data_IF_121051444613
#
_entry.id   IF_121051444613
#
_cell.length_a   1.000
_cell.length_b   1.000
_cell.length_c   1.000
_cell.angle_alpha   90.00
_cell.angle_beta   90.00
_cell.angle_gamma   90.00
#
_symmetry.space_group_name_H-M   'P 1'
#
loop_
_entity.id
_entity.type
_entity.pdbx_description
1 polymer ?
#
# COMPACT_ATOMS: atom_id res chain seq x y z
N UNK A 1 -25.42 -22.72 20.29
CA UNK A 1 -24.13 -22.48 19.59
C UNK A 1 -24.50 -22.06 18.08
N UNK A 2 -24.81 -21.03 17.99
CA UNK A 2 -25.45 -20.78 16.12
C UNK A 2 -23.60 -20.28 15.59
N UNK A 3 -23.81 -20.76 14.72
CA UNK A 3 -21.89 -20.33 14.45
C UNK A 3 -22.85 -19.77 12.76
N UNK A 4 -22.05 -18.16 12.71
CA UNK A 4 -23.05 -17.68 11.37
C UNK A 4 -21.50 -17.49 10.88
N UNK A 5 -22.14 -18.56 10.05
CA UNK A 5 -21.29 -18.62 8.69
C UNK A 5 -21.43 -17.52 8.03
N UNK A 6 -20.98 -16.24 8.04
CA UNK A 6 -20.34 -14.77 6.73
C UNK A 6 -20.67 -15.63 5.67
N UNK A 7 -21.11 -16.13 4.99
CA UNK A 7 -21.37 -16.22 3.63
C UNK A 7 -20.46 -14.78 2.62
N UNK A 8 -19.37 -14.86 3.06
CA UNK A 8 -17.99 -14.08 1.49
C UNK A 8 -19.05 -14.17 0.33
N UNK A 9 -19.40 -12.85 0.02
CA UNK A 9 -20.24 -12.77 -1.77
C UNK A 9 -18.88 -13.50 -2.89
N UNK A 10 -19.76 -14.34 -3.55
CA UNK A 10 -19.46 -15.15 -4.42
C UNK A 10 -18.43 -14.37 -5.58
N UNK A 11 -17.51 -14.53 -5.75
CA UNK A 11 -16.66 -13.89 -6.77
C UNK A 11 -17.01 -14.24 -8.26
N UNK A 12 -17.99 -13.56 -9.00
CA UNK A 12 -18.26 -13.64 -10.15
C UNK A 12 -17.53 -13.79 -11.42
N UNK A 13 -16.70 -14.59 -12.02
CA UNK A 13 -15.52 -14.27 -13.06
C UNK A 13 -16.07 -14.80 -14.17
N UNK A 14 -16.38 -13.79 -14.99
CA UNK A 14 -16.51 -14.14 -16.71
C UNK A 14 -15.02 -13.85 -17.71
N UNK A 15 -14.91 -15.10 -18.10
CA UNK A 15 -13.72 -15.22 -18.26
C UNK A 15 -13.49 -15.44 -19.94
N UNK A 16 -12.85 -14.06 -20.64
CA UNK A 16 -12.31 -14.30 -22.36
C UNK A 16 -10.85 -14.70 -22.05
N UNK A 17 -10.30 -15.38 -22.94
CA UNK A 17 -8.84 -14.83 -23.50
C UNK A 17 -7.91 -13.74 -22.67
N UNK A 18 -6.96 -13.53 -21.82
CA UNK A 18 -6.60 -13.39 -21.36
C UNK A 18 -7.13 -11.72 -20.95
N UNK A 19 -8.85 -11.85 -20.51
CA UNK A 19 -9.98 -11.17 -19.75
C UNK A 19 -10.55 -11.46 -19.39
N UNK A 20 -11.27 -10.93 -17.83
CA UNK A 20 -11.68 -10.93 -16.66
C UNK A 20 -12.53 -10.39 -16.11
N UNK A 21 -13.43 -10.22 -16.53
CA UNK A 21 -14.41 -9.41 -15.83
C UNK A 21 -14.69 -9.91 -14.14
N UNK A 22 -14.87 -8.99 -12.88
CA UNK A 22 -14.55 -9.68 -12.12
C UNK A 22 -15.28 -8.51 -11.01
N UNK A 23 -16.69 -8.99 -10.21
CA UNK A 23 -17.69 -8.33 -9.52
C UNK A 23 -16.55 -8.17 -7.83
N UNK A 24 -16.61 -6.70 -7.46
CA UNK A 24 -15.87 -6.60 -6.46
C UNK A 24 -16.40 -5.20 -5.58
N UNK A 25 -17.26 -5.30 -4.57
CA UNK A 25 -17.62 -3.93 -3.83
C UNK A 25 -16.63 -3.69 -2.99
N UNK A 26 -16.43 -2.40 -2.48
CA UNK A 26 -15.41 -1.24 -2.10
C UNK A 26 -14.42 -1.34 -2.74
N UNK A 27 -14.36 -1.43 -4.26
CA UNK A 27 -12.75 -1.18 -4.87
C UNK A 27 -13.35 0.03 -5.75
N UNK A 28 -11.82 1.24 -5.28
CA UNK A 28 -12.14 2.02 -6.18
C UNK A 28 -10.38 2.51 -7.00
N UNK A 29 -10.55 2.20 -8.46
CA UNK A 29 -9.14 2.37 -8.73
C UNK A 29 -8.49 3.78 -8.45
N UNK A 30 -9.15 4.88 -8.91
CA UNK A 30 -8.37 5.95 -8.86
C UNK A 30 -8.40 6.45 -6.72
N UNK A 31 -9.23 6.01 -6.12
CA UNK A 31 -9.06 6.39 -4.81
C UNK A 31 -7.84 5.49 -4.49
N UNK A 32 -7.54 4.21 -4.89
CA UNK A 32 -6.30 3.06 -4.52
C UNK A 32 -4.98 3.74 -5.19
N UNK A 33 -4.84 3.96 -6.18
CA UNK A 33 -3.97 5.03 -6.88
C UNK A 33 -3.29 6.26 -6.12
N UNK A 34 -4.72 7.12 -5.67
CA UNK A 34 -4.33 8.26 -4.77
C UNK A 34 -4.03 8.41 -3.16
N UNK A 35 -4.23 6.76 -2.86
CA UNK A 35 -3.91 6.68 -1.51
C UNK A 35 -2.56 6.86 -0.81
N UNK A 36 -1.92 6.60 -1.78
CA UNK A 36 -0.13 6.58 -1.25
C UNK A 36 0.64 5.14 -0.99
N UNK A 37 -0.47 4.40 -1.23
CA UNK A 37 0.28 3.18 -0.89
C UNK A 37 0.95 2.14 -2.47
N UNK A 38 0.32 2.98 -3.28
CA UNK A 38 0.96 1.80 -4.35
C UNK A 38 1.54 3.26 -5.57
N UNK A 39 2.86 2.77 -5.79
CA UNK A 39 3.27 3.69 -6.97
C UNK A 39 3.43 3.46 -8.28
N UNK A 40 3.36 2.54 -8.39
CA UNK A 40 3.42 1.78 -10.02
C UNK A 40 1.86 1.26 -10.39
N UNK A 41 0.73 2.03 -9.83
CA UNK A 41 -0.38 1.82 -10.79
C UNK A 41 -0.43 3.34 -11.23
N UNK A 42 -0.76 3.49 -12.28
CA UNK A 42 -0.90 5.11 -13.19
C UNK A 42 -1.84 4.95 -14.20
N UNK A 43 -2.70 5.58 -14.53
CA UNK A 43 -3.71 5.78 -15.45
C UNK A 43 -2.46 4.99 -17.41
N UNK A 44 -3.57 4.75 -18.01
CA UNK A 44 -3.04 5.02 -19.61
C UNK A 44 -3.46 5.80 -20.30
N UNK A 45 -2.18 6.50 -20.78
CA UNK A 45 -2.61 8.09 -21.20
C UNK A 45 -3.43 8.09 -22.28
N UNK A 46 -3.37 6.92 -23.08
CA UNK A 46 -4.02 6.55 -24.60
C UNK A 46 -5.33 6.16 -24.13
N UNK A 47 -5.50 5.65 -23.31
CA UNK A 47 -6.99 4.93 -22.69
C UNK A 47 -7.46 5.38 -21.29
N UNK A 48 -8.86 6.59 -21.99
CA UNK A 48 -9.20 7.13 -20.50
C UNK A 48 -9.92 5.97 -19.40
N UNK A 49 -9.82 6.00 -18.38
CA UNK A 49 -10.24 5.24 -17.54
C UNK A 49 -9.56 3.97 -17.19
N UNK A 50 -8.92 3.36 -18.19
CA UNK A 50 -8.05 2.61 -17.44
C UNK A 50 -6.47 2.47 -16.55
N UNK A 51 -6.50 1.58 -16.27
CA UNK A 51 -5.18 2.03 -15.00
C UNK A 51 -4.24 1.00 -15.39
N UNK A 52 -3.02 1.05 -15.74
CA UNK A 52 -1.67 -0.15 -15.48
C UNK A 52 -1.38 -0.09 -14.40
N UNK A 53 -0.90 -1.73 -13.82
CA UNK A 53 -0.20 -1.96 -12.77
C UNK A 53 0.69 -2.83 -12.86
N UNK A 54 1.83 -2.58 -11.91
CA UNK A 54 3.11 -3.58 -12.24
C UNK A 54 3.55 -3.81 -10.96
N UNK A 55 3.65 -5.07 -10.76
CA UNK A 55 3.89 -5.82 -9.12
C UNK A 55 4.64 -6.70 -9.72
N UNK A 56 5.77 -6.71 -8.85
CA UNK A 56 7.28 -8.55 -9.18
C UNK A 56 7.43 -8.10 -10.83
N UNK A 57 6.63 -9.92 -11.43
CA UNK A 57 6.80 -9.79 -12.93
C UNK A 57 5.83 -9.45 -13.53
N UNK A 58 4.44 -9.15 -12.96
CA UNK A 58 3.26 -9.58 -13.27
C UNK A 58 2.97 -7.72 -14.30
N UNK A 59 1.91 -7.60 -15.24
CA UNK A 59 1.46 -6.49 -16.23
C UNK A 59 0.13 -6.42 -15.71
N UNK A 60 -0.87 -5.77 -15.56
CA UNK A 60 -2.16 -5.52 -15.32
C UNK A 60 -2.66 -3.91 -16.52
N UNK A 61 -3.69 -4.14 -16.86
CA UNK A 61 -4.44 -3.05 -17.70
C UNK A 61 -5.66 -3.47 -16.65
N UNK A 62 -6.36 -2.37 -15.77
CA UNK A 62 -7.49 -2.70 -15.06
C UNK A 62 -8.84 -1.63 -15.77
N UNK A 63 -9.77 -1.60 -15.75
CA UNK A 63 -10.84 -0.77 -15.79
C UNK A 63 -12.01 -1.21 -15.19
N UNK A 64 -13.00 0.06 -14.15
CA UNK A 64 -14.33 -0.23 -14.09
C UNK A 64 -15.45 -0.40 -15.27
N UNK A 65 -16.67 -1.42 -14.94
CA UNK A 65 -17.47 -1.95 -15.63
C UNK A 65 -18.23 -1.72 -15.03
N UNK A 66 -19.90 -1.63 -16.13
CA UNK A 66 -21.04 -2.08 -15.15
C UNK A 66 -20.98 -3.03 -14.41
N UNK A 67 -20.55 -4.43 -14.87
CA UNK A 67 -20.57 -5.52 -13.97
C UNK A 67 -19.42 -5.93 -13.27
N UNK A 68 -18.63 -5.13 -13.20
CA UNK A 68 -17.24 -4.93 -12.10
C UNK A 68 -16.04 -4.64 -12.59
N UNK A 69 -15.31 -4.78 -12.50
CA UNK A 69 -13.76 -4.73 -12.78
C UNK A 69 -13.35 -5.42 -14.08
N UNK A 70 -13.39 -5.12 -15.20
CA UNK A 70 -11.97 -5.64 -16.35
C UNK A 70 -10.78 -5.47 -16.04
N UNK A 71 -10.05 -6.66 -16.08
CA UNK A 71 -8.54 -7.12 -15.89
C UNK A 71 -8.20 -7.70 -17.23
N UNK A 72 -7.19 -7.41 -17.55
CA UNK A 72 -6.81 -7.58 -18.69
C UNK A 72 -5.45 -7.89 -18.53
N UNK A 73 -5.15 -9.56 -18.41
CA UNK A 73 -3.88 -9.57 -18.49
C UNK A 73 -3.63 -11.33 -18.11
N UNK A 74 -2.36 -12.07 -18.47
CA UNK A 74 -2.52 -13.54 -18.44
C UNK A 74 -3.29 -14.28 -18.03
N UNK A 75 -4.02 -15.39 -18.04
CA UNK A 75 -4.81 -16.37 -17.19
C UNK A 75 -4.02 -16.81 -16.63
N UNK A 76 -3.02 -17.06 -16.07
CA UNK A 76 -2.03 -17.31 -15.37
C UNK A 76 -1.63 -15.99 -14.22
N UNK A 77 -1.99 -15.14 -14.49
CA UNK A 77 -1.70 -14.06 -13.52
C UNK A 77 -2.77 -13.30 -12.73
N UNK A 78 -3.68 -14.10 -13.42
CA UNK A 78 -5.14 -13.92 -12.77
C UNK A 78 -5.43 -14.14 -10.91
N UNK A 79 -4.85 -15.41 -10.26
CA UNK A 79 -4.80 -15.94 -8.85
C UNK A 79 -4.20 -14.80 -8.47
N UNK A 80 -2.93 -14.09 -9.11
CA UNK A 80 -2.10 -13.06 -8.15
C UNK A 80 -2.36 -11.97 -7.93
N UNK A 81 -3.81 -11.30 -9.19
CA UNK A 81 -4.18 -9.84 -9.04
C UNK A 81 -5.51 -10.14 -8.09
N UNK A 82 -6.16 -11.45 -7.78
CA UNK A 82 -6.77 -11.38 -7.45
C UNK A 82 -6.56 -11.24 -5.42
N UNK A 83 -5.68 -11.70 -5.32
CA UNK A 83 -4.59 -11.79 -4.26
C UNK A 83 -3.78 -10.58 -3.79
N UNK A 84 -3.75 -9.62 -4.88
CA UNK A 84 -3.01 -8.27 -5.18
C UNK A 84 -4.35 -7.53 -4.22
N UNK A 85 -5.15 -7.55 -5.40
CA UNK A 85 -6.47 -6.55 -4.69
C UNK A 85 -7.22 -6.99 -3.51
N UNK A 86 -6.92 -8.35 -2.83
CA UNK A 86 -7.52 -9.29 -1.60
C UNK A 86 -9.23 -9.28 -2.20
N UNK A 87 -9.51 -9.27 -2.93
CA UNK A 87 -10.78 -9.30 -3.60
C UNK A 87 -11.79 -10.31 -2.43
N UNK A 88 -10.99 -10.90 -2.16
CA UNK A 88 -11.99 -12.20 -1.22
C UNK A 88 -12.41 -11.17 0.34
N UNK A 89 -11.79 -10.60 0.68
CA UNK A 89 -12.02 -9.69 1.94
C UNK A 89 -13.24 -8.34 1.88
N UNK A 90 -14.65 -8.92 2.82
CA UNK A 90 -15.20 -7.45 2.85
C UNK A 90 -15.08 -6.45 3.39
N UNK A 91 -14.71 -5.99 2.67
CA UNK A 91 -14.21 -4.49 3.59
C UNK A 91 -15.79 -3.55 3.54
N UNK A 92 -16.85 -3.67 3.30
CA UNK A 92 -17.73 -3.30 3.90
C UNK A 92 -18.41 -3.34 5.36
N UNK A 93 -17.59 -4.64 5.58
CA UNK A 93 -17.79 -5.12 7.07
C UNK A 93 -17.24 -3.86 7.87
N UNK A 94 -15.73 -3.69 7.24
CA UNK A 94 -14.96 -2.85 8.09
C UNK A 94 -15.87 -1.17 8.17
N UNK A 95 -16.19 -0.81 7.32
CA UNK A 95 -17.16 0.47 7.08
C UNK A 95 -18.08 0.30 8.23
N UNK A 96 -18.70 -0.55 8.09
CA UNK A 96 -19.69 -0.85 9.05
C UNK A 96 -19.38 -0.90 10.64
N UNK A 97 -18.68 -1.37 10.99
CA UNK A 97 -18.20 -1.23 12.48
C UNK A 97 -17.96 -0.03 12.58
N UNK A 98 -16.99 0.88 12.18
CA UNK A 98 -17.15 2.53 12.04
C UNK A 98 -18.37 2.71 13.72
N UNK A 99 -17.95 3.42 14.43
CA UNK A 99 -18.34 4.26 15.40
C UNK A 99 -19.54 5.34 15.21
N UNK A 100 -20.81 5.10 16.08
CA UNK A 100 -21.46 6.18 15.21
C UNK A 100 -21.43 7.43 16.14
N UNK A 101 -20.51 7.53 16.30
CA UNK A 101 -19.58 8.87 17.45
C UNK A 101 -18.33 9.15 17.14
N UNK A 102 -17.98 8.60 15.96
CA UNK A 102 -16.69 8.95 15.20
C UNK A 102 -17.13 9.44 13.41
N UNK A 103 -18.19 10.85 13.96
CA UNK A 103 -18.29 11.01 12.34
C UNK A 103 -17.04 11.50 11.48
N UNK A 104 -16.31 12.25 11.96
CA UNK A 104 -14.95 12.40 11.00
C UNK A 104 -14.30 10.93 10.58
N UNK A 105 -14.44 10.05 11.01
CA UNK A 105 -13.90 8.61 10.67
C UNK A 105 -15.21 8.00 9.63
N UNK A 106 -16.28 8.64 9.90
CA UNK A 106 -17.61 7.96 8.58
C UNK A 106 -17.38 8.36 7.56
N UNK A 107 -16.92 10.18 7.83
CA UNK A 107 -17.16 10.62 6.64
C UNK A 107 -15.62 10.30 5.90
N UNK A 108 -14.47 10.20 6.14
CA UNK A 108 -13.33 10.10 5.99
C UNK A 108 -13.83 8.47 4.87
N UNK A 109 -14.42 7.28 5.63
CA UNK A 109 -14.39 6.13 4.91
C UNK A 109 -15.27 6.01 4.10
N UNK A 110 -16.52 6.99 4.11
CA UNK A 110 -17.56 7.05 3.14
C UNK A 110 -16.30 8.00 1.46
N UNK A 111 -15.69 8.83 1.94
CA UNK A 111 -15.29 9.40 0.76
C UNK A 111 -13.84 8.57 0.52
N UNK A 112 -13.17 7.16 1.17
CA UNK A 112 -12.33 6.61 0.72
C UNK A 112 -13.09 5.44 0.76
N UNK A 113 -14.10 4.94 0.54
CA UNK A 113 -14.83 3.77 0.49
C UNK A 113 -14.43 2.75 -0.61
N UNK A 114 -13.60 2.95 -1.46
CA UNK A 114 -13.08 1.67 -2.79
C UNK A 114 -11.75 1.75 -2.30
N UNK A 115 -11.07 1.86 -1.09
CA UNK A 115 -9.94 2.02 -0.61
C UNK A 115 -9.78 0.74 -0.23
N UNK A 116 -8.66 -0.36 -0.32
CA UNK A 116 -8.36 -1.35 -0.11
C UNK A 116 -6.95 -1.99 0.34
N UNK A 117 -6.52 -2.47 1.40
CA UNK A 117 -5.08 -2.25 1.64
C UNK A 117 -4.25 -3.45 0.65
N UNK A 118 -3.42 -2.62 -0.22
CA UNK A 118 -3.28 -4.02 -1.33
C UNK A 118 -1.81 -4.79 -0.30
N UNK A 119 -2.13 -6.05 -1.09
CA UNK A 119 -1.24 -7.11 -0.87
C UNK A 119 0.45 -6.96 -1.49
N UNK A 120 1.25 -6.13 -1.56
CA UNK A 120 2.08 -5.54 -2.20
C UNK A 120 3.50 -6.54 -1.74
N UNK A 121 4.57 -6.63 -2.68
CA UNK A 121 5.95 -7.55 -2.60
C UNK A 121 6.58 -6.78 -1.33
N UNK A 122 7.07 -7.61 -0.49
CA UNK A 122 7.52 -7.17 0.74
C UNK A 122 9.06 -6.16 0.09
N UNK A 123 9.86 -7.15 -1.05
CA UNK A 123 11.21 -6.00 -0.97
C UNK A 123 10.87 -5.09 -1.94
N UNK A 124 10.02 -4.90 -2.90
CA UNK A 124 9.32 -3.34 -3.60
C UNK A 124 8.85 -2.39 -2.27
N UNK A 125 8.27 -3.05 -1.66
CA UNK A 125 7.80 -2.11 -0.51
C UNK A 125 9.19 -1.25 0.82
N UNK A 126 9.73 -2.38 0.73
CA UNK A 126 11.22 -1.89 1.59
C UNK A 126 11.79 -0.60 0.80
N UNK A 127 11.91 -1.14 -0.18
CA UNK A 127 13.17 0.01 -0.79
C UNK A 127 12.07 1.23 -1.48
N UNK A 128 10.77 0.96 -1.13
CA UNK A 128 9.87 1.80 -2.11
C UNK A 128 9.68 3.43 -0.75
N UNK A 129 9.38 2.47 0.67
CA UNK A 129 9.22 3.18 1.89
C UNK A 129 10.35 3.66 2.29
N UNK A 130 11.71 3.44 2.00
CA UNK A 130 12.97 4.23 2.43
C UNK A 130 13.08 5.34 0.87
N UNK A 131 12.53 5.28 0.02
CA UNK A 131 12.95 5.92 -0.95
C UNK A 131 11.69 7.09 -0.89
N UNK A 132 10.70 7.01 -0.23
CA UNK A 132 9.36 7.90 0.30
C UNK A 132 9.81 8.88 1.49
N UNK A 133 10.80 8.87 1.99
CA UNK A 133 11.05 10.09 3.18
C UNK A 133 11.24 11.06 2.96
N UNK A 134 10.65 12.48 3.00
CA UNK A 134 10.76 13.01 2.99
C UNK A 134 10.60 13.91 1.34
N UNK A 135 9.56 12.59 0.39
CA UNK A 135 9.48 13.13 -0.79
C UNK A 135 8.00 13.04 -1.18
N UNK A 136 7.94 13.38 -2.18
CA UNK A 136 6.28 13.87 -2.32
C UNK A 136 6.36 12.81 -3.64
N UNK A 137 4.70 11.85 -3.48
CA UNK A 137 4.48 10.97 -4.33
C UNK A 137 4.93 11.19 -5.85
N UNK A 138 4.96 11.92 -6.76
CA UNK A 138 5.36 12.20 -8.16
C UNK A 138 6.69 11.90 -8.06
N UNK A 139 7.46 12.67 -7.20
CA UNK A 139 9.30 12.20 -6.74
C UNK A 139 9.15 10.45 -6.22
N UNK A 140 8.56 10.03 -5.46
CA UNK A 140 8.63 8.70 -5.31
C UNK A 140 8.47 7.86 -6.89
N UNK A 141 7.46 8.09 -7.60
CA UNK A 141 6.64 7.28 -8.19
C UNK A 141 8.24 7.27 -9.16
N UNK A 142 8.68 8.85 -10.10
CA UNK A 142 9.85 9.14 -10.63
C UNK A 142 11.20 7.93 -10.29
N UNK A 143 11.38 7.97 -9.13
CA UNK A 143 12.54 7.13 -8.60
C UNK A 143 12.29 5.74 -8.61
N UNK A 144 11.38 5.07 -8.23
CA UNK A 144 11.07 3.76 -8.32
C UNK A 144 11.25 3.66 -9.62
N UNK A 145 10.43 3.78 -10.94
CA UNK A 145 10.28 3.60 -12.34
C UNK A 145 12.11 3.69 -12.77
N UNK A 146 12.81 4.98 -12.06
CA UNK A 146 14.38 4.81 -12.45
C UNK A 146 14.71 3.80 -12.40
N UNK A 147 14.59 3.35 -11.40
CA UNK A 147 15.52 2.18 -10.24
C UNK A 147 15.07 0.96 -10.98
N UNK A 148 13.82 1.03 -10.99
CA UNK A 148 13.25 -0.62 -12.35
C UNK A 148 13.72 -0.42 -13.46
N UNK A 149 14.03 0.41 -14.20
CA UNK A 149 14.39 0.90 -15.59
C UNK A 149 15.70 0.60 -15.50
N UNK A 150 16.55 0.89 -14.80
CA UNK A 150 17.77 0.37 -14.79
C UNK A 150 18.37 -1.16 -14.10
N UNK A 151 17.80 -1.18 -13.23
CA UNK A 151 18.09 -2.83 -12.92
C UNK A 151 17.15 -3.35 -13.14
N UNK A 152 15.81 -3.06 -13.08
CA UNK A 152 14.96 -4.40 -13.71
C UNK A 152 15.35 -5.49 -15.10
N UNK A 153 14.42 -6.62 -15.21
CA UNK A 153 14.07 -7.13 -16.20
C UNK A 153 13.36 -6.29 -16.99
N UNK A 154 13.81 -6.16 -18.41
CA UNK A 154 12.80 -5.58 -19.31
C UNK A 154 11.98 -6.99 -19.70
N UNK A 155 10.07 -6.77 -19.69
CA UNK A 155 9.65 -7.32 -19.48
C UNK A 155 8.18 -6.88 -21.22
N UNK A 156 7.47 -7.88 -21.50
CA UNK A 156 6.55 -7.93 -22.37
C UNK A 156 4.67 -8.36 -21.87
N UNK A 157 3.79 -7.84 -22.04
CA UNK A 157 2.61 -8.58 -21.78
C UNK A 157 1.54 -8.44 -22.86
N UNK A 158 1.07 -9.51 -23.08
CA UNK A 158 0.05 -9.25 -24.61
C UNK A 158 -1.58 -8.39 -23.62
N UNK A 159 -1.94 -8.30 -24.29
CA UNK A 159 -3.55 -8.09 -23.69
C UNK A 159 -4.58 -8.22 -24.62
N UNK A 160 -5.53 -8.45 -24.27
CA UNK A 160 -7.06 -9.13 -24.74
C UNK A 160 -6.84 -8.07 -26.26
N UNK A 161 -6.64 -6.95 -26.22
CA UNK A 161 -6.70 -6.19 -27.44
C UNK A 161 -5.98 -6.51 -28.73
N UNK A 162 -4.69 -7.49 -28.46
CA UNK A 162 -3.69 -7.66 -29.42
C UNK A 162 -2.81 -6.92 -29.43
N UNK A 163 -2.53 -5.81 -28.31
CA UNK A 163 -1.52 -4.75 -28.05
C UNK A 163 -0.27 -5.51 -27.51
N UNK A 164 0.82 -4.98 -27.69
CA UNK A 164 2.23 -5.71 -26.27
C UNK A 164 2.26 -4.39 -25.86
N UNK A 165 2.90 -4.78 -24.22
CA UNK A 165 2.99 -3.76 -23.36
C UNK A 165 4.67 -4.02 -23.24
N UNK A 166 5.66 -2.95 -22.91
CA UNK A 166 6.81 -3.01 -22.55
C UNK A 166 7.17 -2.62 -21.71
N UNK A 167 7.27 -3.52 -19.99
CA UNK A 167 7.78 -3.11 -19.01
C UNK A 167 8.72 -3.15 -18.52
N UNK A 168 9.27 -2.44 -16.92
CA UNK A 168 10.35 -3.20 -16.20
C UNK A 168 9.95 -3.76 -14.99
N UNK A 169 10.24 -5.12 -14.79
CA UNK A 169 10.12 -5.92 -13.00
C UNK A 169 10.78 -4.34 -12.21
N UNK A 170 10.49 -4.86 -10.97
CA UNK A 170 11.03 -4.38 -9.99
C UNK A 170 12.29 -4.87 -9.58
N UNK A 171 13.58 -4.82 -9.84
CA UNK A 171 14.29 -5.72 -9.53
C UNK A 171 14.86 -6.05 -8.30
N UNK A 172 15.00 -7.25 -8.19
CA UNK A 172 15.55 -8.43 -7.18
C UNK A 172 16.56 -7.76 -6.48
N UNK A 173 16.71 -8.71 -5.11
CA UNK A 173 17.94 -8.37 -4.16
C UNK A 173 18.86 -8.45 -5.38
N UNK A 174 19.64 -9.73 -6.21
CA UNK A 174 20.46 -9.95 -6.97
C UNK A 174 20.81 -9.11 -8.07
N UNK A 175 19.42 -8.74 -8.75
CA UNK A 175 19.66 -7.69 -9.62
C UNK A 175 19.74 -6.42 -9.58
N UNK A 176 20.08 -6.17 -8.11
CA UNK A 176 20.79 -4.81 -7.69
C UNK A 176 21.73 -5.56 -6.70
N UNK A 177 22.52 -6.20 -6.90
CA UNK A 177 23.66 -6.52 -6.42
C UNK A 177 25.06 -5.99 -7.06
N UNK A 178 25.07 -5.66 -8.75
CA UNK A 178 25.72 -4.64 -9.23
C UNK A 178 26.10 -3.18 -8.75
N UNK A 179 24.63 -2.70 -7.79
CA UNK A 179 24.26 -1.38 -7.82
C UNK A 179 25.15 -0.23 -6.70
N UNK A 180 26.01 -0.19 -6.92
CA UNK A 180 27.12 0.87 -6.50
C UNK A 180 26.40 1.91 -5.98
N UNK A 181 27.00 2.47 -4.21
CA UNK A 181 26.49 3.81 -3.87
C UNK A 181 26.47 4.95 -4.97
N UNK A 182 27.40 5.34 -5.40
CA UNK A 182 27.09 6.32 -6.40
C UNK A 182 26.02 5.94 -7.74
N UNK A 183 26.16 4.91 -8.11
CA UNK A 183 25.18 4.37 -9.30
C UNK A 183 23.83 4.65 -8.73
N UNK A 184 23.00 4.53 -7.70
CA UNK A 184 22.18 5.07 -6.45
C UNK A 184 22.11 6.47 -6.74
N UNK A 185 23.26 7.07 -6.22
CA UNK A 185 23.11 8.64 -6.32
C UNK A 185 22.66 9.30 -7.39
N UNK A 186 23.21 8.70 -8.16
CA UNK A 186 22.53 9.33 -9.51
C UNK A 186 20.67 9.07 -10.06
N UNK A 187 20.27 8.06 -9.33
CA UNK A 187 18.83 7.77 -9.29
C UNK A 187 18.23 9.01 -8.36
N UNK A 188 19.24 9.98 -8.53
CA UNK A 188 18.22 11.42 -7.41
C UNK A 188 17.84 10.70 -6.09
N UNK A 189 18.39 9.71 -5.68
CA UNK A 189 17.66 9.20 -4.02
C UNK A 189 18.34 9.95 -3.07
N UNK A 190 19.57 11.06 -3.08
CA UNK A 190 19.97 11.67 -1.92
C UNK A 190 20.60 10.54 -0.88
N UNK A 191 20.37 10.97 0.67
CA UNK A 191 20.63 10.22 1.57
C UNK A 191 19.96 8.79 1.44
N UNK A 192 19.11 8.63 0.63
CA UNK A 192 18.35 7.14 1.16
C UNK A 192 19.22 6.00 0.23
N UNK A 193 20.24 6.29 -1.26
CA UNK A 193 21.11 5.70 -1.22
C UNK A 193 21.78 4.69 0.01
N UNK A 194 21.93 5.76 0.65
CA UNK A 194 22.96 4.83 2.01
C UNK A 194 22.03 3.29 2.51
N UNK A 195 20.84 3.99 2.64
CA UNK A 195 19.89 3.30 3.44
C UNK A 195 19.53 2.09 2.48
N UNK A 196 19.27 1.75 0.76
CA UNK A 196 18.95 1.03 0.05
C UNK A 196 20.19 0.09 0.20
N UNK A 197 21.41 0.80 -0.61
CA UNK A 197 22.57 0.37 -0.54
C UNK A 197 22.78 -0.84 0.46
N UNK A 198 22.75 -0.27 1.69
CA UNK A 198 22.93 -1.49 2.68
C UNK A 198 21.91 -2.71 3.04
N UNK A 199 20.79 -2.10 2.79
CA UNK A 199 19.65 -3.20 2.96
C UNK A 199 19.79 -4.17 1.53
N UNK A 200 20.32 -3.77 0.65
CA UNK A 200 20.70 -4.67 -0.39
C UNK A 200 21.80 -5.57 -0.01
N UNK A 201 23.13 -4.90 0.64
CA UNK A 201 23.66 -5.74 0.70
C UNK A 201 23.57 -6.61 2.09
N UNK A 202 22.86 -6.16 3.27
CA UNK A 202 21.92 -7.02 4.26
C UNK A 202 21.47 -8.46 4.02
N UNK A 203 20.62 -8.19 2.49
CA UNK A 203 19.75 -9.29 2.34
C UNK A 203 20.47 -10.38 1.40
N UNK A 204 21.71 -10.05 0.51
CA UNK A 204 22.47 -10.49 -0.59
C UNK A 204 23.43 -11.46 0.86
N UNK A 205 23.76 -10.97 1.83
CA UNK A 205 24.75 -11.50 2.80
C UNK A 205 23.69 -12.69 3.58
N UNK A 206 22.20 -12.44 3.54
CA UNK A 206 21.90 -13.20 4.35
C UNK A 206 21.73 -13.20 5.81
N UNK A 207 22.25 -12.03 6.18
CA UNK A 207 21.83 -10.99 7.69
C UNK A 207 20.61 -10.46 7.67
N UNK A 208 19.64 -10.18 6.22
CA UNK A 208 18.12 -9.87 6.69
C UNK A 208 17.58 -11.07 5.59
N UNK A 209 17.21 -11.86 6.21
CA UNK A 209 15.63 -12.89 5.01
C UNK A 209 14.70 -12.47 5.07
N UNK A 210 14.07 -12.09 3.75
CA UNK A 210 12.81 -11.64 3.43
C UNK A 210 11.67 -12.79 3.53
N UNK A 211 12.02 -13.84 3.22
CA UNK A 211 11.33 -15.29 3.92
C UNK A 211 10.61 -14.93 5.20
N UNK A 212 12.11 -15.13 6.05
CA UNK A 212 11.78 -14.87 7.78
C UNK A 212 10.78 -13.63 7.99
N UNK A 213 11.31 -12.51 7.53
CA UNK A 213 10.25 -11.10 7.67
C UNK A 213 9.00 -11.24 7.53
N UNK A 214 8.94 -11.86 5.97
CA UNK A 214 7.12 -12.30 5.69
C UNK A 214 6.37 -13.17 7.00
N UNK A 215 7.22 -13.91 7.65
CA UNK A 215 7.00 -15.10 8.28
C UNK A 215 6.57 -14.81 9.65
N UNK A 216 7.08 -13.38 10.32
CA UNK A 216 6.72 -12.75 11.57
C UNK A 216 5.59 -12.66 11.88
N UNK A 217 4.90 -12.44 12.87
CA UNK A 217 4.42 -11.84 13.81
C UNK A 217 4.33 -10.52 14.16
N UNK A 218 3.17 -9.44 14.09
CA UNK A 218 3.30 -8.13 13.76
C UNK A 218 4.05 -7.33 14.72
N UNK A 219 4.58 -7.77 15.74
CA UNK A 219 5.36 -7.06 16.97
C UNK A 219 6.60 -7.55 16.90
N UNK A 220 6.62 -8.63 16.12
CA UNK A 220 8.41 -9.10 16.05
C UNK A 220 8.57 -7.93 14.90
N UNK A 221 8.40 -8.03 13.16
CA UNK A 221 8.11 -7.68 12.34
C UNK A 221 8.66 -6.75 12.60
N UNK A 222 7.72 -5.06 13.27
CA UNK A 222 8.33 -4.02 14.07
C UNK A 222 9.11 -3.94 14.36
N UNK A 223 9.60 -4.81 15.63
CA UNK A 223 11.33 -5.08 16.05
C UNK A 223 11.93 -5.21 14.99
N UNK A 224 11.95 -6.25 14.20
CA UNK A 224 13.18 -6.43 12.84
C UNK A 224 13.13 -5.20 12.14
N UNK A 225 12.04 -5.12 11.86
CA UNK A 225 12.11 -3.79 11.09
C UNK A 225 13.34 -2.34 11.40
N UNK A 226 12.60 -1.76 12.57
CA UNK A 226 13.42 -1.04 13.17
C UNK A 226 14.30 -1.27 13.24
N UNK A 227 14.75 -2.25 13.23
CA UNK A 227 16.64 -2.55 13.70
C UNK A 227 17.39 -2.20 12.29
N UNK A 228 16.55 -2.02 11.28
CA UNK A 228 17.40 -2.20 9.82
C UNK A 228 17.72 -0.21 9.51
N UNK A 229 19.19 -0.53 9.25
CA UNK A 229 19.97 0.95 9.19
C UNK A 229 18.64 1.82 8.49
N UNK A 230 18.14 2.84 8.80
CA UNK A 230 17.20 3.83 7.90
C UNK A 230 15.89 3.65 7.80
N UNK A 231 15.37 2.46 8.68
CA UNK A 231 14.16 2.44 8.74
C UNK A 231 13.74 2.68 10.04
N UNK A 232 12.80 3.27 10.27
CA UNK A 232 12.38 4.40 11.77
C UNK A 232 10.81 3.92 11.77
N UNK A 233 10.23 3.90 12.89
CA UNK A 233 8.87 3.29 13.00
C UNK A 233 7.58 3.81 12.36
N UNK A 234 7.84 4.87 11.29
CA UNK A 234 7.02 5.37 10.27
C UNK A 234 7.31 4.38 8.80
N UNK A 235 8.07 4.06 8.71
CA UNK A 235 8.73 3.54 7.40
C UNK A 235 8.05 1.95 7.68
N UNK A 236 9.03 1.33 9.25
CA UNK A 236 8.37 -0.12 9.66
C UNK A 236 6.90 -0.19 9.30
N UNK A 237 6.03 0.81 10.00
CA UNK A 237 4.61 0.62 9.76
C UNK A 237 4.34 0.25 8.95
N UNK A 238 4.57 0.97 7.33
CA UNK A 238 4.26 1.05 5.85
C UNK A 238 4.59 -0.07 5.33
N UNK A 239 5.43 -0.62 5.86
CA UNK A 239 6.50 -2.12 5.41
C UNK A 239 5.75 -2.93 6.31
N UNK A 240 4.85 -3.09 7.09
CA UNK A 240 4.27 -3.81 7.94
C UNK A 240 3.03 -4.07 7.20
N UNK A 241 2.07 -2.78 6.72
CA UNK A 241 0.71 -2.22 6.06
C UNK A 241 0.83 -2.96 4.92
N UNK A 242 1.56 -2.51 3.90
CA UNK A 242 1.54 -2.41 2.53
C UNK A 242 2.35 -3.71 2.14
N UNK A 243 3.28 -4.30 3.04
CA UNK A 243 5.07 -5.28 2.21
C UNK A 243 4.26 -6.72 2.76
N UNK A 244 4.03 -6.83 4.41
CA UNK A 244 3.49 -7.86 4.94
C UNK A 244 1.93 -7.85 5.14
N UNK A 245 1.72 -7.10 4.66
CA UNK A 245 -0.23 -6.66 4.58
C UNK A 245 -0.64 -7.06 6.59
N UNK A 246 0.14 -6.59 7.33
CA UNK A 246 -0.57 -6.57 8.44
C UNK A 246 -1.38 -5.45 8.51
N UNK A 247 -2.82 -5.89 8.12
CA UNK A 247 -3.80 -4.51 8.08
C UNK A 247 -3.95 -3.55 9.54
N UNK A 248 -3.46 -4.13 10.18
CA UNK A 248 -3.69 -3.29 12.19
C UNK A 248 -2.48 -2.57 11.82
N UNK A 249 -0.97 -2.79 11.22
CA UNK A 249 -0.34 -1.56 11.55
C UNK A 249 -0.94 -0.37 10.94
N UNK A 250 -0.60 1.21 11.90
CA UNK A 250 -0.71 2.44 11.91
C UNK A 250 0.18 3.54 11.73
N UNK A 251 0.23 3.39 10.20
CA UNK A 251 1.34 4.50 9.80
C UNK A 251 0.87 5.95 10.18
N UNK A 252 2.54 6.45 10.94
CA UNK A 252 2.19 7.89 11.75
C UNK A 252 3.28 8.52 11.01
N UNK A 253 2.36 9.56 10.02
CA UNK A 253 3.27 10.84 9.52
C UNK A 253 2.96 12.06 9.64
N UNK A 254 3.53 12.87 9.32
CA UNK A 254 3.09 14.14 9.63
C UNK A 254 1.71 14.55 9.37
N UNK A 255 1.36 13.80 8.34
CA UNK A 255 -0.48 14.32 8.05
C UNK A 255 -1.02 13.68 9.28
N UNK A 256 -0.93 12.38 9.15
CA UNK A 256 -1.52 11.94 10.30
C UNK A 256 -1.30 12.25 11.59
N UNK A 257 0.17 12.80 11.98
CA UNK A 257 -0.27 13.41 13.55
C UNK A 257 -1.22 14.80 13.70
N UNK A 258 -1.12 15.52 12.56
CA UNK A 258 -2.10 16.61 12.42
C UNK A 258 -3.35 16.44 12.64
N UNK A 259 -3.85 15.20 11.52
CA UNK A 259 -4.86 14.74 12.11
C UNK A 259 -5.95 14.52 13.21
N UNK A 260 -4.35 13.64 13.95
CA UNK A 260 -4.31 13.21 15.46
C UNK A 260 -4.99 14.56 16.46
N UNK A 261 -3.95 15.58 15.74
CA UNK A 261 -3.80 16.55 16.85
C UNK A 261 -5.26 17.37 17.03
N UNK A 262 -5.70 17.31 15.45
CA UNK A 262 -6.82 18.27 14.64
C UNK A 262 -8.30 18.03 15.36
N UNK A 263 -8.10 16.10 15.13
CA UNK A 263 -9.90 15.61 15.36
C UNK A 263 -9.76 14.96 16.58
N UNK A 264 -8.75 14.54 17.00
CA UNK A 264 -8.89 13.32 18.08
C UNK A 264 -8.48 14.17 19.63
N UNK A 265 -7.38 14.57 19.33
CA UNK A 265 -6.78 15.00 21.30
C UNK A 265 -7.71 16.21 21.22
N UNK A 266 -8.44 16.63 20.79
CA UNK A 266 -9.42 17.55 21.38
C UNK A 266 -10.57 16.88 22.38
N UNK A 267 -10.98 15.86 21.66
CA UNK A 267 -11.79 14.66 22.54
C UNK A 267 -11.35 14.52 24.17
N UNK A 268 -10.67 14.69 24.46
CA UNK A 268 -9.93 14.30 25.31
C UNK A 268 -8.58 14.93 26.18
N UNK A 269 -8.83 16.38 26.10
CA UNK A 269 -7.75 17.60 25.87
C UNK A 269 -6.97 17.34 27.89
N UNK A 270 -7.85 17.00 28.54
CA UNK A 270 -7.04 17.06 30.14
C UNK A 270 -6.17 15.88 30.19
N UNK A 271 -6.61 14.89 29.71
CA UNK A 271 -6.03 13.99 29.16
C UNK A 271 -4.56 13.75 28.83
N UNK A 272 -4.34 14.01 27.66
CA UNK A 272 -3.66 14.06 26.58
C UNK A 272 -2.33 14.85 27.08
N UNK A 273 -2.64 16.50 27.63
CA UNK A 273 -1.81 16.87 27.99
C UNK A 273 -1.08 16.62 29.02
N UNK A 274 -1.14 15.71 29.59
CA UNK A 274 0.10 15.19 30.30
C UNK A 274 0.88 14.62 30.02
N UNK A 275 0.58 13.68 28.46
CA UNK A 275 1.51 12.92 28.03
C UNK A 275 2.50 13.51 27.68
N UNK A 276 3.76 12.62 27.48
CA UNK A 276 5.13 13.12 26.90
C UNK A 276 4.74 12.77 25.09
N UNK A 277 5.16 13.62 24.59
CA UNK A 277 5.12 13.50 23.03
C UNK A 277 5.52 12.62 22.18
N UNK A 278 6.55 11.66 22.87
CA UNK A 278 6.96 9.98 22.66
C UNK A 278 5.40 8.86 22.22
N UNK A 279 4.84 9.56 23.48
CA UNK A 279 3.66 8.75 23.67
C UNK A 279 2.08 9.20 23.32
N UNK A 280 2.06 10.73 23.14
CA UNK A 280 0.94 11.23 22.62
C UNK A 280 0.13 10.46 21.95
N UNK A 281 0.27 10.15 20.47
CA UNK A 281 0.07 9.67 19.40
C UNK A 281 -0.29 8.08 19.19
N UNK A 282 0.75 7.47 20.02
CA UNK A 282 0.33 6.12 20.36
C UNK A 282 -1.39 5.96 21.31
N UNK A 283 -0.96 6.60 22.21
CA UNK A 283 -2.10 6.70 23.12
C UNK A 283 -3.54 7.02 22.42
N UNK A 284 -3.53 8.22 21.38
CA UNK A 284 -4.65 8.23 20.97
C UNK A 284 -5.01 7.09 19.87
N UNK A 285 -4.23 6.98 18.99
CA UNK A 285 -4.61 5.81 18.32
C UNK A 285 -5.21 4.34 19.04
N UNK A 286 -4.62 4.27 20.04
CA UNK A 286 -5.10 2.84 21.14
C UNK A 286 -6.88 3.34 21.67
N UNK A 287 -6.81 4.82 22.04
CA UNK A 287 -8.49 5.44 22.63
C UNK A 287 -9.12 5.40 21.39
N UNK A 288 -8.95 5.44 19.97
CA UNK A 288 -9.76 5.62 19.31
C UNK A 288 -9.97 4.57 18.15
N UNK A 289 -8.81 4.25 18.16
CA UNK A 289 -8.91 2.92 16.78
C UNK A 289 -8.54 2.01 17.62
N UNK A 290 -7.79 1.51 18.68
CA UNK A 290 -8.02 0.68 19.27
C UNK A 290 -9.14 -1.01 19.32
N UNK A 291 -10.46 -0.32 18.96
CA UNK A 291 -11.48 -1.35 18.71
C UNK A 291 -11.71 -1.58 17.55
N UNK A 292 -10.46 -1.40 15.90
CA UNK A 292 -10.35 -1.86 15.08
C UNK A 292 -9.79 -2.64 14.88
N UNK A 293 -9.22 -3.41 16.48
CA UNK A 293 -7.78 -4.42 16.38
C UNK A 293 -8.22 -5.62 14.86
N UNK A 294 -6.76 -5.47 14.38
CA UNK A 294 -6.95 -6.91 13.04
C UNK A 294 -7.22 -5.52 11.82
N UNK A 295 -7.52 -4.26 12.21
CA UNK A 295 -7.63 -3.67 10.65
C UNK A 295 -7.73 -2.08 10.40
N UNK A 296 -7.15 -1.68 11.93
CA UNK A 296 -6.86 -0.07 12.36
C UNK A 296 -5.87 0.93 10.71
N UNK A 297 -5.00 0.16 10.50
CA UNK A 297 -4.88 0.51 9.27
C UNK A 297 -5.63 0.95 8.23
N UNK A 298 -6.61 0.22 7.81
CA UNK A 298 -7.72 0.54 7.03
C UNK A 298 -8.22 1.73 7.56
N UNK A 299 -8.61 1.79 8.42
CA UNK A 299 -8.86 2.97 9.15
C UNK A 299 -8.18 3.82 8.74
N UNK A 300 -6.89 3.90 9.29
CA UNK A 300 -5.55 5.32 8.80
C UNK A 300 -5.83 5.57 7.18
N UNK A 301 -6.19 4.46 6.16
CA UNK A 301 -6.10 4.82 5.48
C UNK A 301 -7.38 5.99 4.64
N UNK A 302 -8.16 5.56 5.55
CA UNK A 302 -9.47 6.27 4.93
C UNK A 302 -9.40 7.68 5.63
N UNK A 303 -8.80 8.12 6.75
CA UNK A 303 -8.57 9.32 7.54
C UNK A 303 -6.82 9.98 6.51
N UNK A 304 -6.03 9.31 6.19
CA UNK A 304 -5.15 10.11 5.59
C UNK A 304 -5.49 10.29 3.78
N UNK A 305 -6.53 9.57 3.30
CA UNK A 305 -6.77 9.77 2.25
C UNK A 305 -8.14 10.70 2.25
N UNK A 306 -9.14 11.06 2.70
CA UNK A 306 -9.58 12.17 3.31
C UNK A 306 -9.04 13.41 3.38
N UNK A 307 -8.23 13.69 4.54
CA UNK A 307 -7.75 14.89 4.37
C UNK A 307 -6.92 15.28 3.55
N UNK A 308 -6.20 14.69 2.39
CA UNK A 308 -5.28 14.65 1.63
C UNK A 308 -6.61 15.25 0.43
N UNK A 309 -7.58 14.98 0.15
CA UNK A 309 -8.56 15.16 -0.80
C UNK A 309 -9.19 16.62 -0.30
N UNK A 310 -9.35 16.68 0.63
CA UNK A 310 -9.94 17.90 1.06
C UNK A 310 -8.65 19.48 0.72
N UNK A 311 -7.64 18.74 0.89
CA UNK A 311 -6.61 19.73 0.97
C UNK A 311 -6.19 20.20 -0.60
N UNK A 312 -6.12 19.28 -1.25
CA UNK A 312 -5.95 19.06 -2.70
C UNK A 312 -7.81 19.85 -3.32
N UNK A 313 -8.35 20.21 -2.59
CA UNK A 313 -9.66 21.07 -3.42
C UNK A 313 -10.69 20.04 -4.33
N UNK A 314 -10.76 18.36 -3.78
CA UNK A 314 -11.34 17.65 -4.07
C UNK A 314 -13.02 17.48 -3.95
N UNK A 315 -13.04 18.65 -2.29
CA UNK A 315 -14.55 18.12 -1.69
C UNK A 315 -15.15 19.48 -1.51
#
# INVERSE_FOLDING_TARGET
MNTHTTNLPAIETHTFPNSHIISCLNLNLAQIAASGQCFRMLPVPEKPGIWSLISGTHYLEISGTPDGFFFDCPDESLPFWKQYFVLGTDYGSFIASIRADDAYLAAAADAGSGIRILRQDLWEMMITFLISQQKTIPKIREAVEALAKKYGAKRTAALSDGSIRTYYSFPSPEELASASLDDLLTLKLGYRAKYIHRLIQDVLAGTVSLESLAALPPDEAMTALTSLYGIGPKVANCVCLFGLHHIDAFPVDTWIEQILTKEYLPKHPIRYRRLPKSRLYTTIIQDFFGSYKGYAGVMQQYIFYYERSIRNGKF
#
